data_IF_750065724679
#
_entry.id   IF_750065724679
#
_cell.length_a   1.000
_cell.length_b   1.000
_cell.length_c   1.000
_cell.angle_alpha   90.00
_cell.angle_beta   90.00
_cell.angle_gamma   90.00
#
_symmetry.space_group_name_H-M   'P 1'
#
loop_
_entity.id
_entity.type
_entity.pdbx_description
1 polymer ?
#
# COMPACT_ATOMS: atom_id res chain seq x y z
N UNK A 1 33.87 16.77 1.16
CA UNK A 1 33.50 16.36 2.58
C UNK A 1 32.95 15.42 2.65
N UNK A 2 33.13 14.44 3.39
CA UNK A 2 32.70 12.61 3.74
C UNK A 2 31.74 13.23 4.10
N UNK A 3 30.33 13.03 3.79
CA UNK A 3 29.27 11.94 4.71
C UNK A 3 29.35 10.73 4.27
N UNK A 4 29.56 10.97 5.73
CA UNK A 4 29.68 9.18 6.43
C UNK A 4 28.02 8.91 6.21
N UNK A 5 27.24 8.29 5.43
CA UNK A 5 25.78 7.94 5.46
C UNK A 5 26.37 6.35 6.07
N UNK A 6 25.11 6.81 7.08
CA UNK A 6 25.17 5.17 7.99
C UNK A 6 25.17 4.25 7.26
N UNK A 7 25.76 3.13 8.08
CA UNK A 7 25.17 1.62 7.39
C UNK A 7 23.08 1.34 7.30
N UNK A 8 23.03 2.38 8.24
CA UNK A 8 21.40 1.91 8.38
C UNK A 8 20.70 3.26 7.28
N UNK A 9 21.21 4.28 6.86
CA UNK A 9 20.65 5.38 6.01
C UNK A 9 20.91 4.61 4.58
N UNK A 10 21.98 3.83 3.90
CA UNK A 10 22.21 3.37 2.84
C UNK A 10 20.86 2.17 2.82
N UNK A 11 21.11 1.52 3.49
CA UNK A 11 20.06 0.14 3.54
C UNK A 11 18.69 0.39 3.42
N UNK A 12 18.27 1.73 3.94
CA UNK A 12 16.65 1.90 4.01
C UNK A 12 16.57 2.93 2.48
N UNK A 13 17.79 3.38 1.47
CA UNK A 13 17.62 3.68 0.19
C UNK A 13 17.56 2.55 -0.38
N UNK A 14 18.63 1.54 -0.20
CA UNK A 14 18.69 0.19 -1.73
C UNK A 14 16.91 0.10 -1.20
N UNK A 15 16.75 -0.23 0.21
CA UNK A 15 15.30 -1.52 0.24
C UNK A 15 14.24 -0.76 -0.76
N UNK A 16 13.95 1.03 -1.14
CA UNK A 16 12.99 1.64 -2.01
C UNK A 16 13.35 1.20 -3.43
N UNK A 17 14.98 1.76 -3.54
CA UNK A 17 15.46 1.32 -4.85
C UNK A 17 15.18 -0.01 -5.37
N UNK A 18 15.40 -1.55 -4.66
CA UNK A 18 15.26 -2.55 -5.16
C UNK A 18 13.40 -2.21 -5.64
N UNK A 19 12.76 -2.45 -4.70
CA UNK A 19 10.78 -2.13 -4.76
C UNK A 19 10.73 -1.42 -5.86
N UNK A 20 11.59 -0.54 -6.42
CA UNK A 20 10.78 0.11 -7.55
C UNK A 20 11.86 0.03 -8.80
N UNK A 21 12.31 -0.84 -8.65
CA UNK A 21 13.61 -1.01 -9.93
C UNK A 21 13.78 -2.34 -10.50
N UNK A 22 13.68 -3.33 -9.19
CA UNK A 22 14.18 -4.87 -9.21
C UNK A 22 12.60 -5.91 -9.25
N UNK A 23 12.08 -6.51 -10.30
CA UNK A 23 10.88 -7.69 -10.30
C UNK A 23 11.09 -8.09 -8.97
N UNK A 24 10.33 -8.11 -7.39
CA UNK A 24 10.80 -8.81 -6.36
C UNK A 24 9.65 -8.90 -5.37
N UNK A 25 8.21 -8.50 -6.64
CA UNK A 25 6.62 -8.69 -6.28
C UNK A 25 6.62 -10.69 -5.80
N UNK A 26 6.31 -10.74 -4.87
CA UNK A 26 6.13 -12.71 -4.50
C UNK A 26 5.27 -13.39 -5.90
N UNK A 27 6.18 -14.06 -6.38
CA UNK A 27 5.49 -15.25 -7.23
C UNK A 27 4.33 -16.08 -6.49
N UNK A 28 4.60 -16.21 -5.34
CA UNK A 28 3.86 -16.80 -4.51
C UNK A 28 2.26 -16.31 -4.44
N UNK A 29 1.40 -16.91 -4.36
CA UNK A 29 -0.27 -16.73 -4.76
C UNK A 29 -0.42 -16.14 -3.51
N UNK A 30 -1.54 -15.25 -3.49
CA UNK A 30 -2.18 -14.54 -2.10
C UNK A 30 -3.56 -15.29 -1.64
N UNK A 31 -3.91 -15.76 -2.44
CA UNK A 31 -4.93 -16.93 -1.90
C UNK A 31 -6.47 -15.75 -2.64
N UNK A 32 -6.41 -14.51 -3.27
CA UNK A 32 -7.35 -14.08 -3.59
C UNK A 32 -8.09 -14.82 -4.50
N UNK A 33 -7.30 -15.35 -5.86
CA UNK A 33 -7.42 -16.13 -6.81
C UNK A 33 -8.81 -17.25 -6.56
N UNK A 34 -8.88 -17.82 -5.26
CA UNK A 34 -10.01 -18.51 -4.56
C UNK A 34 -11.45 -17.85 -4.14
N UNK A 35 -11.13 -16.69 -4.31
CA UNK A 35 -12.21 -15.69 -3.71
C UNK A 35 -12.60 -14.94 -4.76
N UNK A 36 -14.27 -15.60 -5.10
CA UNK A 36 -14.97 -14.47 -6.61
C UNK A 36 -16.14 -14.26 -5.91
N UNK A 37 -16.19 -12.75 -6.76
CA UNK A 37 -16.99 -12.08 -6.32
C UNK A 37 -18.45 -12.57 -6.81
N UNK A 38 -20.04 -12.64 -6.07
CA UNK A 38 -20.93 -13.25 -6.80
C UNK A 38 -21.53 -11.54 -8.02
N UNK A 39 -21.58 -11.57 -9.32
CA UNK A 39 -21.37 -10.71 -9.98
C UNK A 39 -23.42 -10.38 -9.77
N UNK A 40 -23.49 -9.32 -9.59
CA UNK A 40 -25.01 -8.77 -9.58
C UNK A 40 -25.25 -8.11 -11.12
N UNK A 41 -26.09 -8.57 -11.87
CA UNK A 41 -26.28 -7.74 -13.10
C UNK A 41 -27.52 -6.47 -13.26
N UNK A 42 -28.26 -6.54 -12.33
CA UNK A 42 -28.92 -5.90 -12.10
C UNK A 42 -29.45 -5.48 -10.53
N UNK A 43 -28.22 -4.21 -9.88
CA UNK A 43 -28.10 -3.72 -8.64
C UNK A 43 -29.35 -2.73 -8.66
N UNK A 44 -30.27 -3.01 -7.59
CA UNK A 44 -31.15 -2.41 -7.37
C UNK A 44 -30.61 -1.06 -6.34
N UNK A 45 -29.21 -0.21 -6.47
CA UNK A 45 -28.65 0.82 -6.17
C UNK A 45 -27.90 1.40 -7.38
N UNK A 46 -27.98 3.07 -6.88
CA UNK A 46 -27.07 3.93 -7.63
C UNK A 46 -25.48 4.10 -7.45
N UNK A 47 -24.60 4.15 -8.11
CA UNK A 47 -23.73 4.47 -8.51
C UNK A 47 -23.24 5.83 -7.46
N UNK A 48 -23.41 6.65 -7.41
CA UNK A 48 -23.66 8.08 -6.83
C UNK A 48 -23.85 7.95 -5.18
N UNK A 49 -24.64 6.70 -4.98
CA UNK A 49 -25.08 6.54 -3.56
C UNK A 49 -23.98 5.70 -2.77
N UNK A 50 -23.09 4.65 -3.58
CA UNK A 50 -21.87 4.04 -3.05
C UNK A 50 -21.25 4.68 -1.76
N UNK A 51 -21.17 4.82 -0.61
CA UNK A 51 -20.63 5.29 0.46
C UNK A 51 -19.24 4.10 0.68
N UNK A 52 -18.20 4.85 0.54
CA UNK A 52 -16.99 4.10 1.13
C UNK A 52 -16.01 4.33 2.67
N UNK A 53 -16.78 5.40 2.83
CA UNK A 53 -16.90 5.98 4.44
C UNK A 53 -16.67 4.80 5.17
N UNK A 54 -15.51 4.56 6.21
CA UNK A 54 -15.53 3.88 7.27
C UNK A 54 -15.12 4.51 8.40
N UNK A 55 -15.45 3.79 9.57
CA UNK A 55 -15.26 4.60 11.04
C UNK A 55 -14.01 3.20 11.45
N UNK A 56 -12.53 4.05 11.87
CA UNK A 56 -11.70 2.72 12.20
C UNK A 56 -10.80 3.40 13.53
N UNK A 57 -10.24 3.19 14.33
CA UNK A 57 -9.90 3.47 15.77
C UNK A 57 -10.46 4.73 16.31
N UNK A 58 -11.54 5.12 15.87
CA UNK A 58 -12.36 6.21 16.50
C UNK A 58 -12.31 7.55 15.99
N UNK A 59 -12.22 7.28 14.53
CA UNK A 59 -12.05 8.32 13.38
C UNK A 59 -12.55 7.43 12.25
N UNK A 60 -13.12 8.86 11.31
CA UNK A 60 -13.76 8.71 10.11
C UNK A 60 -12.89 8.50 8.68
N UNK A 61 -12.56 7.62 8.18
CA UNK A 61 -11.84 7.55 6.89
C UNK A 61 -13.07 7.86 5.45
N UNK A 62 -12.47 8.36 4.64
CA UNK A 62 -13.22 7.86 3.57
C UNK A 62 -13.21 6.95 2.26
N UNK A 63 -11.88 6.37 2.65
CA UNK A 63 -12.14 4.47 2.05
C UNK A 63 -11.47 4.02 3.09
N UNK A 64 -11.84 2.24 2.69
CA UNK A 64 -11.52 1.26 3.54
C UNK A 64 -10.33 0.45 3.13
N UNK A 65 -9.19 1.80 3.34
CA UNK A 65 -7.90 1.51 2.88
C UNK A 65 -6.91 2.30 3.33
N UNK A 66 -5.72 1.22 3.54
CA UNK A 66 -4.51 2.12 4.38
C UNK A 66 -3.47 1.66 3.69
N UNK A 67 -2.54 3.23 3.88
CA UNK A 67 -0.89 2.81 2.87
C UNK A 67 -0.01 2.31 4.28
N UNK A 68 0.36 0.97 4.35
CA UNK A 68 0.96 0.59 5.12
C UNK A 68 2.41 1.51 5.59
N UNK A 69 3.41 1.44 6.95
CA UNK A 69 4.13 2.06 6.79
C UNK A 69 5.61 1.64 5.74
N UNK A 70 6.06 1.90 4.67
CA UNK A 70 7.13 1.37 4.15
C UNK A 70 8.46 2.40 4.04
N UNK A 71 8.82 3.30 4.95
CA UNK A 71 10.35 4.10 4.65
C UNK A 71 10.32 5.19 6.19
N UNK A 72 11.06 5.48 6.09
CA UNK A 72 11.44 7.07 6.93
C UNK A 72 12.91 6.93 7.49
N UNK A 73 13.63 8.35 7.61
CA UNK A 73 14.75 8.09 8.13
C UNK A 73 16.53 8.32 6.74
N UNK A 74 15.66 8.49 5.68
CA UNK A 74 16.90 8.81 5.54
C UNK A 74 16.32 10.14 4.37
N UNK A 75 17.42 10.90 3.80
CA UNK A 75 16.84 12.62 3.58
C UNK A 75 16.93 12.12 1.75
N UNK A 76 16.92 11.01 1.11
CA UNK A 76 16.61 10.89 -0.47
C UNK A 76 15.30 10.01 -0.26
N UNK A 77 14.43 9.78 0.82
CA UNK A 77 13.41 9.10 0.92
C UNK A 77 11.94 10.15 1.72
N UNK A 78 12.22 11.41 1.12
CA UNK A 78 11.29 12.35 1.56
C UNK A 78 10.87 13.07 0.57
#
# INVERSE_FOLDING_TARGET
>A
MHESNSMTENRKWDHIEICLKKEIESTVSNGLEDVKLIHNPLPEIDLEEIDTRVEFLGREFSLPVVISGMTGGNPRTK
#
